data_IF_222709606914
#
_entry.id   IF_222709606914
#
_cell.length_a   1.000
_cell.length_b   1.000
_cell.length_c   1.000
_cell.angle_alpha   90.00
_cell.angle_beta   90.00
_cell.angle_gamma   90.00
#
_symmetry.space_group_name_H-M   'P 1'
#
loop_
_entity.id
_entity.type
_entity.pdbx_description
1 polymer ?
#
# COMPACT_ATOMS: atom_id res chain seq x y z
N UNK A 1 -0.94 7.96 16.18
CA UNK A 1 -1.13 8.08 14.73
C UNK A 1 -2.42 7.54 14.84
N UNK A 2 -3.94 7.83 14.36
CA UNK A 2 -4.74 7.27 13.75
C UNK A 2 -4.66 6.05 13.11
N UNK A 3 -3.86 5.83 12.58
CA UNK A 3 -3.84 4.85 11.13
C UNK A 3 -4.01 3.64 10.94
N UNK A 4 -4.42 2.72 12.07
CA UNK A 4 -5.34 1.56 11.84
C UNK A 4 -6.57 1.27 11.59
N UNK A 5 -7.56 2.27 11.56
CA UNK A 5 -8.91 2.05 11.57
C UNK A 5 -9.27 2.37 9.63
N UNK A 6 -8.48 3.62 9.31
CA UNK A 6 -8.78 3.66 7.43
C UNK A 6 -7.85 2.86 6.88
N UNK A 7 -6.63 2.11 7.01
CA UNK A 7 -6.13 1.09 6.51
C UNK A 7 -6.79 0.22 6.64
N UNK A 8 -7.63 -0.77 7.48
CA UNK A 8 -8.51 -1.27 8.07
C UNK A 8 -9.93 -1.48 7.09
N UNK A 9 -10.54 -0.23 6.82
CA UNK A 9 -11.60 -0.17 6.01
C UNK A 9 -11.20 0.03 4.67
N UNK A 10 -9.90 0.05 4.45
CA UNK A 10 -9.39 0.49 3.08
C UNK A 10 -8.73 -1.21 2.47
N UNK A 11 -8.90 -2.01 3.40
CA UNK A 11 -8.21 -3.38 3.24
C UNK A 11 -9.60 -4.22 3.03
N UNK A 12 -11.00 -3.66 3.69
CA UNK A 12 -12.13 -3.98 3.90
C UNK A 12 -12.72 -3.69 1.92
N UNK A 13 -12.68 -2.51 1.66
CA UNK A 13 -12.98 -1.59 0.95
C UNK A 13 -12.24 -2.74 -0.55
N UNK A 14 -11.15 -2.63 -0.33
CA UNK A 14 -10.04 -3.80 -1.52
C UNK A 14 -10.85 -5.08 -2.08
N UNK A 15 -11.38 -5.94 -0.68
CA UNK A 15 -11.88 -7.23 -0.98
C UNK A 15 -13.49 -6.81 -1.69
N UNK A 16 -14.44 -5.90 -1.18
CA UNK A 16 -15.67 -5.85 -1.90
C UNK A 16 -15.33 -5.08 -2.91
N UNK A 17 -14.69 -4.43 -3.77
CA UNK A 17 -14.52 -3.92 -4.96
C UNK A 17 -14.08 -5.22 -6.07
N UNK A 18 -13.68 -6.11 -5.71
CA UNK A 18 -12.32 -7.13 -6.15
C UNK A 18 -13.70 -7.91 -6.61
N UNK A 19 -14.71 -8.35 -5.50
CA UNK A 19 -15.84 -9.79 -5.55
C UNK A 19 -16.50 -9.17 -7.24
N UNK A 20 -16.42 -7.66 -7.57
CA UNK A 20 -17.69 -6.96 -7.96
C UNK A 20 -17.28 -7.04 -9.58
N UNK A 21 -15.97 -7.09 -9.64
CA UNK A 21 -15.48 -6.44 -11.10
C UNK A 21 -14.91 -8.29 -11.82
N UNK A 22 -14.97 -9.21 -11.01
CA UNK A 22 -14.44 -10.84 -11.84
C UNK A 22 -13.20 -10.76 -11.77
N UNK A 23 -12.12 -9.95 -11.04
CA UNK A 23 -10.98 -9.86 -10.90
C UNK A 23 -10.56 -11.41 -10.47
N UNK A 24 -8.90 -11.28 -10.99
CA UNK A 24 -8.50 -13.00 -10.64
C UNK A 24 -7.93 -12.80 -9.64
N UNK A 25 -8.80 -14.17 -8.84
CA UNK A 25 -8.65 -14.45 -7.77
C UNK A 25 -7.30 -14.79 -6.53
N UNK A 26 -6.00 -14.66 -7.29
CA UNK A 26 -5.08 -15.14 -7.56
C UNK A 26 -3.99 -13.62 -7.36
N UNK A 27 -4.26 -12.77 -8.33
CA UNK A 27 -4.47 -11.13 -8.17
C UNK A 27 -4.84 -10.41 -7.05
N UNK A 28 -6.19 -10.78 -6.19
CA UNK A 28 -6.34 -10.12 -5.13
C UNK A 28 -6.08 -10.81 -3.89
N UNK A 29 -5.81 -12.08 -3.53
CA UNK A 29 -4.79 -12.62 -3.00
C UNK A 29 -3.21 -11.77 -2.57
N UNK A 30 -2.95 -11.94 -4.13
CA UNK A 30 -1.53 -11.32 -3.62
C UNK A 30 -1.49 -9.31 -3.38
N UNK A 31 -2.32 -8.72 -3.86
CA UNK A 31 -2.65 -7.61 -3.48
C UNK A 31 -3.32 -7.42 -2.00
N UNK A 32 -4.10 -8.57 -1.54
CA UNK A 32 -4.16 -8.48 -0.09
C UNK A 32 -3.16 -8.63 0.97
N UNK A 33 -2.17 -9.33 0.68
CA UNK A 33 -1.00 -9.95 1.44
C UNK A 33 0.05 -8.71 1.76
N UNK A 34 0.32 -7.89 0.05
CA UNK A 34 0.89 -7.13 -0.31
C UNK A 34 0.40 -5.72 0.86
N UNK A 35 -0.62 -5.06 0.98
CA UNK A 35 -1.60 -4.39 1.77
C UNK A 35 -1.00 -4.69 3.38
N UNK A 36 -1.22 -6.27 3.56
CA UNK A 36 -0.81 -6.42 5.09
C UNK A 36 0.82 -6.54 5.32
N UNK A 37 1.55 -6.33 4.57
CA UNK A 37 2.34 -6.24 5.12
C UNK A 37 3.19 -4.55 4.74
N UNK A 38 2.30 -3.73 3.89
CA UNK A 38 2.59 -2.74 4.39
C UNK A 38 1.77 -1.89 5.37
N UNK A 39 0.79 -2.43 5.77
CA UNK A 39 0.58 -1.75 7.30
C UNK A 39 1.40 -1.50 8.31
N UNK A 40 1.71 -3.70 8.53
CA UNK A 40 2.77 -3.73 9.44
C UNK A 40 3.93 -2.59 9.78
N UNK A 41 4.68 -2.64 8.40
CA UNK A 41 6.03 -1.32 7.95
C UNK A 41 5.02 0.01 8.41
N UNK A 42 4.09 0.09 8.07
CA UNK A 42 3.56 1.74 8.17
C UNK A 42 3.71 1.75 9.77
N UNK A 43 2.83 0.85 10.47
CA UNK A 43 2.64 1.07 12.23
C UNK A 43 4.34 1.54 13.05
N UNK A 44 5.78 1.19 12.33
CA UNK A 44 6.56 1.64 12.75
C UNK A 44 7.24 2.36 11.98
N UNK A 45 6.65 2.95 10.51
CA UNK A 45 7.41 4.13 10.09
C UNK A 45 6.92 5.16 10.20
N UNK A 46 7.75 6.56 10.53
CA UNK A 46 7.33 7.95 10.37
C UNK A 46 7.30 8.20 9.37
N UNK A 47 6.58 8.80 8.93
CA UNK A 47 5.95 10.15 8.01
C UNK A 47 7.14 11.18 8.18
N UNK A 48 7.92 11.14 6.57
CA UNK A 48 8.63 12.17 6.68
C UNK A 48 8.53 13.39 5.20
N UNK A 49 8.48 14.61 5.34
CA UNK A 49 7.52 15.45 4.71
C UNK A 49 6.34 15.02 3.82
N UNK A 50 5.78 14.86 4.60
CA UNK A 50 4.27 14.17 4.22
C UNK A 50 3.84 12.95 3.82
N UNK A 51 5.47 12.20 3.13
CA UNK A 51 4.73 11.10 2.58
C UNK A 51 5.04 10.18 3.43
N UNK A 52 5.25 8.76 3.31
CA UNK A 52 5.38 7.55 4.27
C UNK A 52 6.11 6.68 3.23
N UNK A 53 7.12 6.50 3.65
CA UNK A 53 8.17 5.62 2.44
C UNK A 53 8.84 4.16 3.26
N UNK A 54 8.65 3.32 2.75
CA UNK A 54 8.77 1.71 3.22
C UNK A 54 9.41 0.77 2.03
N UNK A 55 10.37 -0.11 1.95
CA UNK A 55 11.30 -0.33 1.21
C UNK A 55 11.26 -1.92 1.47
N UNK A 56 10.78 -3.13 0.72
CA UNK A 56 11.32 -3.83 0.20
C UNK A 56 12.43 -4.04 -0.32
N UNK A 57 13.46 -5.68 0.33
CA UNK A 57 14.54 -5.50 -0.75
C UNK A 57 14.60 -7.21 -1.20
N UNK A 58 15.47 -7.22 -2.24
CA UNK A 58 15.47 -8.67 -3.12
C UNK A 58 16.34 -9.41 -2.29
N UNK A 59 17.56 -9.56 -1.89
CA UNK A 59 17.88 -9.87 -0.87
C UNK A 59 18.16 -9.21 0.49
N UNK A 60 17.60 -10.33 1.73
CA UNK A 60 18.35 -10.08 3.04
C UNK A 60 19.01 -11.22 3.59
N UNK A 61 19.92 -11.14 4.08
CA UNK A 61 20.69 -12.51 4.43
C UNK A 61 19.79 -13.61 5.08
N UNK A 62 18.34 -13.60 5.24
CA UNK A 62 16.82 -14.59 5.40
C UNK A 62 16.20 -14.41 4.42
N UNK A 63 16.44 -14.40 2.93
CA UNK A 63 15.79 -14.49 1.82
C UNK A 63 15.42 -13.36 1.31
N UNK A 64 14.72 -13.31 -0.13
CA UNK A 64 14.31 -12.00 -0.14
C UNK A 64 12.74 -11.82 0.66
N UNK A 65 12.23 -10.41 0.90
CA UNK A 65 11.04 -9.54 1.44
C UNK A 65 10.14 -10.39 0.63
N UNK A 66 9.16 -11.03 0.99
CA UNK A 66 7.68 -11.19 0.99
C UNK A 66 7.18 -10.28 -0.10
N UNK A 67 7.24 -9.16 0.30
CA UNK A 67 6.81 -8.07 -0.26
C UNK A 67 7.43 -7.61 -1.83
N UNK A 68 8.62 -8.11 -1.82
CA UNK A 68 9.40 -7.61 -2.76
C UNK A 68 9.06 -8.79 -3.88
N UNK A 69 9.07 -9.91 -3.66
CA UNK A 69 8.19 -10.95 -4.71
C UNK A 69 6.68 -10.32 -4.90
N UNK A 70 5.74 -10.56 -4.49
CA UNK A 70 4.36 -9.91 -4.54
C UNK A 70 4.42 -8.74 -4.88
N UNK A 71 5.52 -7.32 -4.94
CA UNK A 71 5.09 -6.39 -5.80
C UNK A 71 6.01 -6.85 -7.26
N UNK A 72 7.18 -7.45 -7.12
CA UNK A 72 7.65 -7.91 -8.59
C UNK A 72 6.45 -8.53 -9.47
N UNK A 73 5.22 -9.59 -8.79
CA UNK A 73 4.69 -10.22 -9.31
C UNK A 73 3.60 -9.42 -10.16
N UNK A 74 3.20 -8.42 -9.22
CA UNK A 74 1.62 -7.45 -9.51
C UNK A 74 2.22 -6.55 -10.54
N UNK A 75 3.67 -6.26 -10.80
CA UNK A 75 3.98 -4.84 -11.31
C UNK A 75 3.76 -6.26 -12.87
N UNK A 76 4.73 -6.81 -12.91
CA UNK A 76 4.77 -7.78 -14.39
C UNK A 76 3.84 -8.00 -14.79
N UNK A 77 2.28 -8.31 -14.10
CA UNK A 77 0.88 -8.58 -14.67
C UNK A 77 0.41 -7.18 -15.06
N UNK A 78 1.22 -6.11 -14.69
CA UNK A 78 0.60 -4.98 -14.86
C UNK A 78 -0.81 -4.42 -13.76
N UNK A 79 -0.51 -4.87 -13.11
CA UNK A 79 -1.93 -5.05 -11.98
C UNK A 79 -1.68 -4.46 -10.79
N UNK A 80 -0.13 -3.75 -10.16
CA UNK A 80 0.19 -3.00 -9.89
C UNK A 80 -0.51 -1.55 -9.39
N UNK A 81 -0.83 -0.65 -10.53
CA UNK A 81 -1.04 0.42 -10.55
C UNK A 81 -2.24 0.93 -10.41
N UNK A 82 -2.92 -0.20 -11.31
CA UNK A 82 -4.24 0.22 -11.83
C UNK A 82 -5.53 0.20 -10.47
N UNK A 83 -4.39 -0.79 -8.93
CA UNK A 83 -4.74 -0.81 -7.73
C UNK A 83 -5.00 0.61 -6.91
N UNK A 84 -3.52 0.10 -6.71
CA UNK A 84 -2.42 1.04 -5.91
C UNK A 84 -2.68 2.27 -6.05
N UNK A 85 -2.93 3.09 -7.30
CA UNK A 85 -2.72 4.37 -7.72
C UNK A 85 -4.27 4.98 -6.94
N UNK A 86 -5.14 4.15 -6.66
CA UNK A 86 -6.60 4.80 -6.31
C UNK A 86 -6.52 5.72 -4.96
N UNK A 87 -5.39 4.66 -3.93
CA UNK A 87 -4.41 5.34 -2.73
C UNK A 87 -3.66 6.13 -2.43
N UNK A 88 -3.37 6.78 -3.55
CA UNK A 88 -1.93 7.69 -3.65
C UNK A 88 -1.10 6.55 -3.47
N UNK A 89 -1.21 5.07 -4.07
CA UNK A 89 0.31 4.77 -3.77
C UNK A 89 0.99 4.26 -5.01
N UNK A 90 2.39 4.79 -4.62
CA UNK A 90 3.34 4.62 -5.38
C UNK A 90 4.37 3.59 -5.62
N UNK A 91 5.21 3.61 -6.28
CA UNK A 91 5.76 2.37 -6.61
C UNK A 91 7.68 3.08 -7.17
N UNK A 92 8.81 3.02 -6.67
CA UNK A 92 9.82 3.16 -7.31
C UNK A 92 10.49 1.95 -7.00
N UNK A 93 11.42 1.30 -8.20
CA UNK A 93 12.76 0.50 -8.40
C UNK A 93 13.40 0.97 -8.14
N UNK A 94 14.37 0.45 -6.91
CA UNK A 94 15.64 1.27 -6.76
C UNK A 94 16.48 -0.36 -7.15
N UNK A 95 17.38 0.14 -8.44
CA UNK A 95 18.65 -1.15 -8.53
C UNK A 95 19.86 -0.04 -8.04
N UNK A 96 20.79 -0.87 -7.29
CA UNK A 96 21.89 -0.47 -6.94
C UNK A 96 22.91 -1.62 -7.37
N UNK A 97 23.71 -1.71 -8.07
CA UNK A 97 24.59 -2.57 -9.36
C UNK A 97 26.30 -1.75 -8.75
N UNK A 98 26.99 -2.28 -8.18
CA UNK A 98 28.25 -2.07 -8.20
C UNK A 98 28.97 -3.83 -7.86
N UNK A 99 30.49 -3.91 -8.40
CA UNK A 99 31.16 -4.83 -9.15
C UNK A 99 31.17 -6.04 -8.05
N UNK A 100 30.71 -6.01 -6.61
CA UNK A 100 30.88 -7.03 -5.68
C UNK A 100 29.04 -7.25 -5.45
N UNK A 101 27.85 -6.62 -5.39
CA UNK A 101 26.76 -7.23 -5.39
C UNK A 101 25.37 -6.43 -6.02
N UNK A 102 24.97 -7.47 -6.28
CA UNK A 102 23.37 -6.13 -7.16
C UNK A 102 22.34 -6.06 -5.98
N UNK A 103 21.81 -5.20 -5.49
CA UNK A 103 20.98 -5.12 -4.57
C UNK A 103 20.00 -4.54 -5.38
N UNK A 104 18.58 -5.17 -5.25
CA UNK A 104 16.92 -4.46 -5.80
C UNK A 104 15.87 -4.36 -4.84
N UNK A 105 15.49 -3.22 -4.75
CA UNK A 105 14.66 -2.95 -3.79
C UNK A 105 13.40 -2.53 -4.47
N UNK A 106 12.17 -2.64 -4.06
CA UNK A 106 11.09 -1.52 -4.73
C UNK A 106 11.05 -0.60 -3.40
N UNK A 107 10.79 0.70 -3.48
CA UNK A 107 10.52 1.79 -2.21
C UNK A 107 8.77 1.79 -2.69
N UNK A 108 8.34 1.64 -1.54
CA UNK A 108 6.17 2.08 -1.80
C UNK A 108 6.35 3.19 -0.97
N UNK A 109 6.36 4.75 -2.01
CA UNK A 109 5.47 5.98 -1.41
C UNK A 109 4.47 5.67 -1.19
N UNK A 110 4.04 6.64 -0.26
CA UNK A 110 2.35 6.80 0.23
C UNK A 110 2.64 8.16 0.18
N UNK A 111 1.10 8.94 -0.63
CA UNK A 111 0.80 10.21 -0.29
C UNK A 111 -0.13 10.18 0.68
N UNK A 112 0.01 10.02 1.70
CA UNK A 112 -1.45 10.03 2.45
C UNK A 112 -1.95 10.89 2.80
N UNK A 113 -1.08 12.06 3.04
CA UNK A 113 -2.17 13.25 3.20
C UNK A 113 -2.98 13.90 2.19
N UNK A 114 -2.39 13.92 0.84
CA UNK A 114 -2.95 14.25 0.08
C UNK A 114 -4.46 13.10 -0.64
N UNK A 115 -3.96 11.79 -0.19
CA UNK A 115 -5.19 10.64 -0.05
C UNK A 115 -6.61 11.55 1.14
N UNK A 116 -5.98 11.36 2.24
CA UNK A 116 -6.75 11.63 2.74
C UNK A 116 -7.88 12.92 2.85
N UNK A 117 -7.07 14.10 2.22
CA UNK A 117 -7.93 15.44 1.82
C UNK A 117 -8.69 14.98 0.70
N UNK A 118 -8.61 14.26 -0.23
CA UNK A 118 -9.38 13.60 -0.92
C UNK A 118 -10.52 13.16 -0.64
N UNK A 119 -10.58 12.42 0.26
CA UNK A 119 -11.74 11.67 0.70
C UNK A 119 -11.93 12.51 1.78
N UNK A 120 -11.49 13.41 2.29
CA UNK A 120 -12.34 14.34 3.33
C UNK A 120 -13.11 15.11 2.20
N UNK A 121 -12.39 15.71 0.99
CA UNK A 121 -12.86 16.52 -0.09
C UNK A 121 -14.08 15.65 -0.65
N UNK A 122 -14.08 14.72 -1.12
CA UNK A 122 -15.20 13.97 -1.69
C UNK A 122 -16.49 13.84 -1.15
N UNK A 123 -16.29 13.85 0.17
CA UNK A 123 -17.62 13.98 1.09
C UNK A 123 -18.02 12.43 1.69
N UNK A 124 -16.81 11.76 1.09
CA UNK A 124 -16.41 10.01 1.60
C UNK A 124 -16.35 9.92 3.57
N UNK A 125 -15.61 10.89 3.91
CA UNK A 125 -14.80 11.22 5.21
C UNK A 125 -16.46 12.03 5.87
N UNK A 126 -17.34 12.64 5.40
CA UNK A 126 -18.62 13.76 6.15
C UNK A 126 -19.57 12.78 6.47
N UNK A 127 -19.77 11.67 5.81
CA UNK A 127 -21.21 10.55 6.65
C UNK A 127 -20.59 10.06 7.29
N UNK A 128 -19.42 10.03 7.73
CA UNK A 128 -18.49 9.25 8.73
C UNK A 128 -18.47 9.99 10.91
N UNK A 129 -18.98 11.62 10.08
CA UNK A 129 -18.90 12.37 11.30
C UNK A 129 -20.53 12.74 11.99
N UNK A 130 -21.30 11.82 11.65
CA UNK A 130 -22.72 11.75 12.03
C UNK A 130 -22.83 10.53 12.76
N UNK A 131 -22.12 9.92 13.62
CA UNK A 131 -22.21 8.83 14.66
C UNK A 131 -21.61 10.36 16.13
N UNK A 132 -22.72 10.78 16.71
CA UNK A 132 -22.57 11.07 18.39
C UNK A 132 -20.96 12.11 18.88
N UNK A 133 -22.16 13.08 18.61
CA UNK A 133 -21.58 14.03 19.85
C UNK A 133 -23.05 14.76 20.44
N UNK A 134 -23.70 13.29 21.01
CA UNK A 134 -24.76 14.00 21.90
C UNK A 134 -24.52 14.49 23.26
N UNK A 135 -24.81 15.82 23.26
CA UNK A 135 -24.19 16.34 24.43
C UNK A 135 -24.35 15.81 25.68
#
# INVERSE_FOLDING_TARGET
>A
MEFNKDLYELSKMNYAFSKKNGLDEEILLKQKRLLKLMIDKLRVTRPNNNLIKISFKSSSFEGADEGYTLIKELVQLNKFNTFFSEYFIYITKIDVANEVRRLSSFEITWDYLNYYEAICNRGIGRTRTMFEVVK
#
